data_IF_010254741918
#
_entry.id   IF_010254741918
#
_cell.length_a   1.000
_cell.length_b   1.000
_cell.length_c   1.000
_cell.angle_alpha   90.00
_cell.angle_beta   90.00
_cell.angle_gamma   90.00
#
_symmetry.space_group_name_H-M   'P 1'
#
loop_
_entity.id
_entity.type
_entity.pdbx_description
1 polymer ?
#
# COMPACT_ATOMS: atom_id res chain seq x y z
N UNK A 1 -25.84 -13.64 -12.94
CA UNK A 1 -25.92 -14.91 -12.92
C UNK A 1 -25.57 -15.87 -13.94
N UNK A 2 -26.40 -15.40 -15.36
CA UNK A 2 -26.26 -16.67 -16.04
C UNK A 2 -24.33 -16.88 -16.67
N UNK A 3 -23.82 -15.61 -16.98
CA UNK A 3 -22.51 -15.25 -17.08
C UNK A 3 -21.57 -16.06 -17.04
N UNK A 4 -21.53 -16.22 -14.97
CA UNK A 4 -21.33 -16.75 -14.49
C UNK A 4 -21.47 -17.98 -14.28
N UNK A 5 -22.56 -18.61 -14.83
CA UNK A 5 -23.10 -20.00 -14.52
C UNK A 5 -22.25 -21.13 -16.15
N UNK A 6 -21.73 -20.03 -17.28
CA UNK A 6 -21.38 -20.64 -18.18
C UNK A 6 -20.18 -21.01 -18.10
N UNK A 7 -19.12 -20.39 -16.95
CA UNK A 7 -17.78 -20.34 -17.51
C UNK A 7 -17.73 -21.32 -16.02
N UNK A 8 -18.52 -22.08 -15.41
CA UNK A 8 -18.11 -22.93 -14.33
C UNK A 8 -18.06 -24.64 -14.84
N UNK A 9 -16.86 -25.01 -14.69
CA UNK A 9 -16.84 -26.49 -14.78
C UNK A 9 -16.50 -27.49 -14.02
N UNK A 10 -16.82 -28.83 -13.59
CA UNK A 10 -17.17 -29.59 -12.97
C UNK A 10 -15.02 -29.41 -12.13
N UNK A 11 -15.35 -29.79 -10.91
CA UNK A 11 -14.23 -29.77 -10.29
C UNK A 11 -12.99 -28.68 -10.06
N UNK A 12 -13.50 -27.56 -10.40
CA UNK A 12 -12.59 -26.20 -10.46
C UNK A 12 -12.51 -25.81 -8.86
N UNK A 13 -10.96 -25.31 -8.88
CA UNK A 13 -10.59 -24.59 -7.53
C UNK A 13 -11.21 -23.53 -6.87
N UNK A 14 -11.65 -23.77 -5.95
CA UNK A 14 -12.05 -22.13 -5.01
C UNK A 14 -11.88 -20.94 -5.45
N UNK A 15 -10.20 -21.27 -5.96
CA UNK A 15 -9.69 -19.78 -5.86
C UNK A 15 -9.95 -19.19 -7.52
N UNK A 16 -10.00 -20.45 -8.09
CA UNK A 16 -10.48 -20.14 -9.70
C UNK A 16 -11.74 -19.73 -9.56
N UNK A 17 -12.68 -20.43 -9.10
CA UNK A 17 -14.11 -19.65 -8.95
C UNK A 17 -14.30 -18.16 -8.32
N UNK A 18 -13.48 -17.76 -7.45
CA UNK A 18 -13.47 -16.57 -7.15
C UNK A 18 -12.53 -15.33 -7.82
N UNK A 19 -11.64 -15.79 -8.98
CA UNK A 19 -11.15 -15.39 -9.69
C UNK A 19 -12.19 -14.94 -10.83
N UNK A 20 -13.25 -16.18 -11.09
CA UNK A 20 -14.35 -16.03 -12.04
C UNK A 20 -15.66 -15.14 -11.66
N UNK A 21 -16.17 -14.60 -10.36
CA UNK A 21 -16.53 -13.92 -9.77
C UNK A 21 -16.00 -12.65 -10.32
N UNK A 22 -14.90 -12.93 -9.59
CA UNK A 22 -13.70 -11.22 -10.01
C UNK A 22 -14.30 -10.72 -11.39
N UNK A 23 -14.10 -11.20 -12.43
CA UNK A 23 -14.32 -11.03 -13.80
C UNK A 23 -15.27 -10.96 -14.42
N UNK A 24 -16.43 -11.87 -13.86
CA UNK A 24 -17.93 -11.80 -13.96
C UNK A 24 -18.12 -10.44 -13.55
N UNK A 25 -17.82 -10.01 -11.92
CA UNK A 25 -18.15 -8.42 -11.36
C UNK A 25 -17.85 -7.69 -12.42
N UNK A 26 -16.55 -7.25 -13.02
CA UNK A 26 -15.77 -6.23 -13.86
C UNK A 26 -16.46 -6.17 -15.12
N UNK A 27 -16.75 -7.58 -15.86
CA UNK A 27 -17.45 -7.39 -17.04
C UNK A 27 -19.23 -6.81 -16.94
N UNK A 28 -19.11 -6.55 -16.10
CA UNK A 28 -20.78 -6.34 -15.46
C UNK A 28 -20.24 -4.93 -15.08
N UNK A 29 -19.65 -3.88 -14.92
CA UNK A 29 -19.87 -2.90 -14.61
C UNK A 29 -20.02 -1.64 -15.84
N UNK A 30 -20.77 -0.63 -15.60
CA UNK A 30 -21.20 0.45 -16.53
C UNK A 30 -21.48 1.66 -15.46
N UNK A 31 -21.61 2.46 -17.06
CA UNK A 31 -21.80 3.69 -16.01
C UNK A 31 -22.90 3.61 -15.20
N UNK A 32 -24.23 2.87 -15.85
CA UNK A 32 -25.55 2.51 -14.77
C UNK A 32 -25.34 2.09 -13.87
N UNK A 33 -24.38 1.20 -13.74
CA UNK A 33 -23.77 -0.07 -12.93
C UNK A 33 -22.32 -0.06 -12.29
N UNK A 34 -22.27 0.73 -11.66
CA UNK A 34 -20.59 1.12 -11.10
C UNK A 34 -20.82 0.21 -9.66
N UNK A 35 -21.74 -0.27 -8.93
CA UNK A 35 -21.63 -0.74 -8.19
C UNK A 35 -20.62 -2.20 -7.84
N UNK A 36 -20.97 -3.13 -9.22
CA UNK A 36 -20.49 -4.19 -9.41
C UNK A 36 -18.78 -4.13 -9.45
N UNK A 37 -18.51 -2.83 -9.51
CA UNK A 37 -16.62 -2.50 -9.36
C UNK A 37 -16.79 -2.89 -7.77
N UNK A 38 -17.58 -2.20 -6.81
CA UNK A 38 -17.24 -2.62 -5.22
C UNK A 38 -17.70 -3.78 -5.06
N UNK A 39 -18.66 -4.88 -5.64
CA UNK A 39 -18.61 -5.87 -5.23
C UNK A 39 -17.53 -6.73 -5.54
N UNK A 40 -16.97 -6.79 -6.84
CA UNK A 40 -15.12 -7.18 -7.18
C UNK A 40 -14.09 -6.76 -6.53
N UNK A 41 -14.25 -5.43 -5.85
CA UNK A 41 -13.51 -5.37 -4.71
C UNK A 41 -13.60 -6.22 -3.77
N UNK A 42 -14.29 -6.23 -3.15
CA UNK A 42 -14.98 -7.03 -1.77
C UNK A 42 -14.45 -8.38 -2.27
N UNK A 43 -15.05 -9.19 -2.91
CA UNK A 43 -14.52 -10.91 -3.39
C UNK A 43 -13.01 -10.46 -3.44
N UNK A 44 -12.35 -9.66 -4.20
CA UNK A 44 -10.95 -9.60 -4.16
C UNK A 44 -10.41 -9.47 -2.84
N UNK A 45 -11.04 -8.90 -2.01
CA UNK A 45 -10.35 -8.62 -0.50
C UNK A 45 -10.72 -9.63 0.48
N UNK A 46 -11.73 -10.46 -0.05
CA UNK A 46 -11.41 -12.11 0.63
C UNK A 46 -10.38 -12.55 0.64
N UNK A 47 -10.28 -12.51 -0.68
CA UNK A 47 -9.25 -14.09 -1.11
C UNK A 47 -7.71 -13.12 -0.87
N UNK A 48 -7.45 -11.70 -0.47
CA UNK A 48 -6.50 -11.39 0.25
C UNK A 48 -6.64 -11.30 1.83
N UNK A 49 -7.68 -11.40 1.99
CA UNK A 49 -7.77 -12.25 3.72
C UNK A 49 -7.31 -13.54 3.94
N UNK A 50 -7.58 -14.22 2.84
CA UNK A 50 -7.66 -15.77 3.12
C UNK A 50 -6.47 -16.29 3.03
N UNK A 51 -5.38 -15.58 1.89
CA UNK A 51 -4.18 -15.48 1.71
C UNK A 51 -3.26 -14.73 2.78
N UNK A 52 -3.95 -14.33 3.44
CA UNK A 52 -2.46 -13.34 4.31
C UNK A 52 -3.41 -14.26 5.66
N UNK A 53 -4.09 -14.79 6.01
CA UNK A 53 -4.48 -15.54 7.11
C UNK A 53 -3.73 -17.11 7.25
N UNK A 54 -3.72 -17.62 5.77
CA UNK A 54 -3.57 -18.74 5.51
C UNK A 54 -1.25 -18.39 6.03
N UNK A 55 -0.92 -17.37 5.09
CA UNK A 55 0.43 -17.16 5.00
C UNK A 55 0.97 -16.64 6.30
N UNK A 56 0.18 -16.36 7.51
CA UNK A 56 0.29 -15.63 8.79
C UNK A 56 0.23 -16.32 10.13
N UNK A 57 -0.14 -17.92 9.67
CA UNK A 57 -1.06 -18.97 10.52
C UNK A 57 -2.24 -18.54 11.75
N UNK A 58 -3.03 -17.33 11.10
CA UNK A 58 -3.60 -17.16 11.54
C UNK A 58 -5.45 -16.95 11.23
N UNK A 59 -6.81 -16.75 12.12
CA UNK A 59 -8.21 -17.13 11.23
C UNK A 59 -8.32 -15.97 10.34
N UNK A 60 -9.33 -15.38 9.41
CA UNK A 60 -9.74 -14.59 9.24
C UNK A 60 -10.18 -13.73 9.72
N UNK A 61 -10.75 -14.12 11.25
CA UNK A 61 -11.50 -13.43 12.60
C UNK A 61 -10.49 -12.94 13.42
N UNK A 62 -9.14 -13.05 13.33
CA UNK A 62 -8.09 -12.82 13.60
C UNK A 62 -7.43 -11.54 13.03
N UNK A 63 -7.84 -11.01 11.36
CA UNK A 63 -7.15 -10.03 10.57
C UNK A 63 -7.49 -9.14 11.98
N UNK A 64 -6.89 -8.03 11.75
CA UNK A 64 -6.87 -6.52 12.22
C UNK A 64 -7.17 -6.98 13.62
N UNK A 65 -6.74 -7.53 14.51
CA UNK A 65 -6.79 -7.67 16.11
C UNK A 65 -6.08 -6.96 16.79
N UNK A 66 -5.83 -6.38 17.48
CA UNK A 66 -4.69 -5.93 18.33
C UNK A 66 -3.47 -7.04 18.45
N UNK A 67 -3.88 -7.85 18.68
CA UNK A 67 -2.61 -9.00 18.88
C UNK A 67 -2.22 -9.09 17.60
N UNK A 68 -3.21 -9.86 16.77
CA UNK A 68 -2.31 -10.02 15.24
C UNK A 68 -1.78 -8.93 14.55
N UNK A 69 -1.96 -7.61 14.88
CA UNK A 69 -1.27 -6.27 14.12
C UNK A 69 -0.41 -5.87 15.18
N UNK A 70 -0.03 -6.34 15.98
CA UNK A 70 1.27 -6.20 16.97
C UNK A 70 2.46 -7.27 16.76
N UNK A 71 1.94 -8.48 16.70
CA UNK A 71 2.81 -9.14 16.26
C UNK A 71 3.34 -9.60 14.54
N UNK A 72 2.30 -8.92 13.78
CA UNK A 72 2.66 -8.90 12.16
C UNK A 72 4.00 -7.74 12.20
N UNK A 73 3.86 -6.86 12.82
CA UNK A 73 4.07 -5.42 12.84
C UNK A 73 5.42 -5.78 13.30
N UNK A 74 6.11 -6.64 14.62
CA UNK A 74 7.39 -7.16 15.25
C UNK A 74 7.89 -7.69 14.09
N UNK A 75 6.87 -9.09 13.29
CA UNK A 75 7.62 -9.59 12.64
C UNK A 75 8.35 -9.01 11.45
N UNK A 76 7.31 -7.98 10.54
CA UNK A 76 7.86 -7.07 9.54
C UNK A 76 9.34 -6.45 10.06
N UNK A 77 9.36 -5.94 11.41
CA UNK A 77 10.69 -4.88 11.60
C UNK A 77 11.77 -6.12 11.84
N UNK A 78 11.27 -7.60 12.52
CA UNK A 78 12.44 -8.45 12.59
C UNK A 78 12.90 -8.96 11.34
N UNK A 79 12.00 -9.37 10.47
CA UNK A 79 12.28 -10.00 9.15
C UNK A 79 12.68 -8.83 8.03
N UNK A 80 13.35 -7.08 8.10
CA UNK A 80 13.80 -6.16 8.03
C UNK A 80 12.94 -5.31 7.02
N UNK A 81 11.80 -5.93 6.82
CA UNK A 81 10.63 -5.13 5.86
C UNK A 81 9.82 -3.95 6.59
N UNK A 82 10.27 -3.86 7.52
CA UNK A 82 9.40 -2.24 8.38
C UNK A 82 10.51 -1.59 9.15
N UNK A 83 10.59 -0.45 8.95
CA UNK A 83 11.88 0.14 9.67
C UNK A 83 12.47 0.00 11.14
N UNK A 84 13.59 -0.64 11.38
CA UNK A 84 14.03 -1.03 12.13
C UNK A 84 14.04 -0.35 13.67
N UNK A 85 13.67 1.10 13.73
CA UNK A 85 13.74 2.11 14.39
C UNK A 85 12.03 2.14 15.12
N UNK A 86 11.16 1.72 14.43
CA UNK A 86 10.15 2.29 14.76
C UNK A 86 9.89 1.83 16.25
N UNK A 87 10.28 1.00 17.20
CA UNK A 87 9.93 0.18 18.41
C UNK A 87 11.01 1.78 19.14
N UNK A 88 11.46 2.41 19.15
CA UNK A 88 12.52 3.54 19.75
C UNK A 88 11.49 4.50 19.87
N UNK A 89 10.32 4.71 19.12
CA UNK A 89 9.42 5.61 19.04
C UNK A 89 7.76 5.37 19.81
N UNK A 90 7.57 4.23 19.84
CA UNK A 90 6.36 3.45 20.01
C UNK A 90 6.75 2.58 20.46
N UNK A 91 6.34 2.15 22.58
CA UNK A 91 5.88 1.01 22.80
C UNK A 91 4.98 -0.02 22.23
N UNK A 92 4.92 -1.27 22.57
CA UNK A 92 3.89 -2.33 22.57
C UNK A 92 2.58 -1.67 22.46
N UNK A 93 2.53 -1.33 23.94
CA UNK A 93 1.52 -0.53 24.49
C UNK A 93 0.27 0.37 23.05
N UNK A 94 1.57 1.20 22.22
CA UNK A 94 1.01 2.48 21.15
C UNK A 94 0.48 1.42 19.80
N UNK A 95 1.08 -0.09 19.62
CA UNK A 95 0.86 -0.70 18.65
C UNK A 95 -0.30 -1.43 19.17
N UNK A 96 -0.64 -2.01 19.69
CA UNK A 96 -1.95 -2.34 20.35
C UNK A 96 -3.17 -1.77 20.10
N UNK A 97 -2.79 -0.32 20.54
CA UNK A 97 -3.65 0.85 20.30
C UNK A 97 -3.99 0.48 18.79
N UNK A 98 -3.07 0.77 17.90
CA UNK A 98 -2.79 0.72 16.59
C UNK A 98 -4.27 -0.12 15.85
N UNK A 99 -3.50 -1.35 16.24
CA UNK A 99 -4.33 -2.55 16.05
C UNK A 99 -5.73 -2.23 16.70
N UNK A 100 -6.08 -1.92 17.69
CA UNK A 100 -7.57 -1.71 18.40
C UNK A 100 -8.23 -0.73 17.04
N UNK A 101 -7.90 -0.10 16.83
CA UNK A 101 -8.10 1.33 16.06
C UNK A 101 -8.27 0.27 14.50
N UNK A 102 -7.87 -0.79 14.23
CA UNK A 102 -7.56 -1.24 13.23
C UNK A 102 -8.93 -2.53 13.07
N UNK A 103 -8.70 -3.02 13.80
CA UNK A 103 -10.33 -4.03 14.73
C UNK A 103 -11.60 -3.10 14.45
N UNK A 104 -11.48 -2.27 14.93
CA UNK A 104 -13.01 -1.32 15.04
C UNK A 104 -13.11 -0.55 13.39
N UNK A 105 -12.01 -0.69 13.01
CA UNK A 105 -12.42 0.10 11.34
C UNK A 105 -11.99 -0.02 10.07
N UNK A 106 -11.17 -0.79 10.42
CA UNK A 106 -10.40 -1.39 9.15
C UNK A 106 -11.06 -2.41 8.33
N UNK A 107 -11.49 -3.35 8.56
CA UNK A 107 -12.75 -4.33 7.67
C UNK A 107 -13.72 -3.14 6.88
N UNK A 108 -14.46 -2.80 7.74
CA UNK A 108 -15.25 -1.66 7.23
C UNK A 108 -14.74 -0.32 5.71
N UNK A 109 -13.91 0.13 6.35
CA UNK A 109 -12.89 0.70 5.60
C UNK A 109 -12.06 0.13 4.29
N UNK A 110 -11.85 -0.88 4.36
CA UNK A 110 -11.37 -1.84 3.20
C UNK A 110 -12.80 -2.19 2.30
N UNK A 111 -13.94 -2.97 3.00
CA UNK A 111 -14.69 -2.59 2.25
C UNK A 111 -15.58 -1.77 1.10
N UNK A 112 -15.18 -0.36 1.72
CA UNK A 112 -15.56 0.61 0.94
C UNK A 112 -14.71 0.63 -0.14
N UNK A 113 -13.70 -0.52 -0.65
CA UNK A 113 -12.77 -0.10 -1.89
C UNK A 113 -13.73 -0.22 -2.83
N UNK A 114 -13.28 0.39 -4.14
CA UNK A 114 -13.23 -0.29 -5.40
C UNK A 114 -12.92 -1.34 -5.91
N UNK A 115 -12.54 -2.09 -6.47
CA UNK A 115 -11.84 -3.33 -7.24
C UNK A 115 -10.15 -2.41 -7.96
N UNK A 116 -10.04 -1.70 -8.79
CA UNK A 116 -8.70 -1.09 -9.15
C UNK A 116 -8.13 -0.18 -8.19
N UNK A 117 -8.89 -0.08 -6.76
CA UNK A 117 -8.08 0.15 -5.75
C UNK A 117 -7.43 -1.00 -5.28
N UNK A 118 -8.11 -2.02 -4.60
CA UNK A 118 -7.36 -3.24 -4.34
C UNK A 118 -6.15 -3.80 -5.28
N UNK A 119 -6.53 -3.77 -6.46
CA UNK A 119 -5.76 -4.48 -6.92
C UNK A 119 -4.63 -3.45 -7.21
N UNK A 120 -4.55 -2.35 -6.79
CA UNK A 120 -3.57 -1.44 -6.63
C UNK A 120 -2.54 -1.38 -5.78
N UNK A 121 -3.62 -1.42 -4.91
CA UNK A 121 -2.68 -1.46 -3.51
C UNK A 121 -1.68 -3.08 -3.63
N UNK A 122 -2.76 -3.75 -3.76
CA UNK A 122 -1.96 -5.56 -4.19
C UNK A 122 -0.65 -6.17 -4.71
N UNK A 123 -0.90 -5.41 -5.96
CA UNK A 123 -0.09 -5.51 -6.34
C UNK A 123 1.16 -4.09 -6.37
N UNK A 124 1.23 -3.19 -5.90
CA UNK A 124 2.35 -2.35 -6.39
C UNK A 124 2.65 -1.84 -4.90
N UNK A 125 1.73 -1.59 -3.50
CA UNK A 125 1.79 -0.94 -2.27
C UNK A 125 2.11 -2.03 -1.10
N UNK A 126 1.79 -3.30 -1.48
CA UNK A 126 1.61 -4.14 0.07
C UNK A 126 2.99 -4.65 -0.15
N UNK A 127 3.76 -4.77 1.04
CA UNK A 127 5.30 -5.54 0.95
C UNK A 127 4.96 -6.89 1.58
N UNK A 128 5.15 -8.02 0.20
CA UNK A 128 4.72 -9.22 -0.19
C UNK A 128 5.91 -9.69 -0.02
N UNK A 129 6.52 -10.24 0.54
CA UNK A 129 8.05 -10.98 0.34
C UNK A 129 8.14 -12.22 -0.50
N UNK A 130 8.66 -12.44 -1.27
CA UNK A 130 8.14 -13.70 -2.14
C UNK A 130 7.20 -14.26 -2.83
N UNK A 131 6.44 -12.39 -3.22
CA UNK A 131 4.74 -12.68 -3.42
C UNK A 131 3.81 -13.17 -2.89
N UNK A 132 4.32 -14.27 -1.21
CA UNK A 132 3.50 -14.38 -0.43
C UNK A 132 2.34 -13.22 0.27
N UNK A 133 1.35 -13.32 0.19
CA UNK A 133 0.36 -11.84 0.49
C UNK A 133 0.08 -12.28 2.32
N UNK A 134 0.88 -10.81 2.90
CA UNK A 134 0.70 -11.05 4.36
C UNK A 134 0.54 -9.70 5.03
N UNK A 135 0.78 -8.82 3.96
CA UNK A 135 0.75 -7.31 4.45
C UNK A 135 -0.83 -7.16 3.76
N UNK A 136 -1.72 -6.26 4.74
CA UNK A 136 -3.10 -5.95 4.06
C UNK A 136 -3.19 -4.27 4.11
N UNK A 137 -4.38 -3.89 3.62
CA UNK A 137 -4.38 -2.30 3.14
C UNK A 137 -4.15 -1.44 4.27
N UNK A 138 -4.76 -1.57 5.17
CA UNK A 138 -5.03 -0.87 6.79
C UNK A 138 -4.13 -0.94 7.33
N UNK A 139 -2.91 -2.03 7.57
CA UNK A 139 -1.70 -2.40 8.05
C UNK A 139 -0.93 -1.70 7.09
N UNK A 140 -0.94 -1.20 5.84
CA UNK A 140 -0.20 -0.24 5.07
C UNK A 140 0.07 1.21 5.50
N UNK A 141 -1.86 1.46 5.77
CA UNK A 141 -1.57 2.32 5.49
C UNK A 141 -1.57 3.15 7.47
N UNK A 142 -1.95 1.97 8.27
CA UNK A 142 -1.73 2.70 9.63
C UNK A 142 0.13 2.91 9.87
N UNK A 143 0.89 1.74 8.91
CA UNK A 143 2.54 2.03 9.10
C UNK A 143 2.69 3.03 8.73
N UNK A 144 2.75 3.85 7.57
CA UNK A 144 2.85 4.64 6.71
C UNK A 144 2.50 5.86 8.39
N UNK A 145 1.15 5.87 8.27
CA UNK A 145 0.58 6.80 9.35
C UNK A 145 1.78 7.25 10.82
N UNK A 146 2.22 5.68 11.08
CA UNK A 146 3.06 5.77 12.49
C UNK A 146 4.21 6.28 11.98
N UNK A 147 4.99 6.44 11.15
CA UNK A 147 6.11 6.49 10.59
C UNK A 147 6.34 8.02 9.99
N UNK A 148 5.13 8.60 9.62
CA UNK A 148 4.62 10.37 9.55
C UNK A 148 4.76 10.91 10.77
N UNK A 149 4.10 10.88 11.88
CA UNK A 149 4.07 10.79 12.94
C UNK A 149 5.28 11.04 14.33
N UNK A 150 6.41 10.20 13.91
CA UNK A 150 8.08 10.11 14.08
C UNK A 150 8.04 11.61 14.96
N UNK A 151 8.03 12.78 14.12
CA UNK A 151 8.51 13.81 14.59
C UNK A 151 7.50 14.80 15.35
N UNK A 152 6.71 14.26 15.65
CA UNK A 152 5.97 14.38 16.64
C UNK A 152 6.12 14.29 17.89
N UNK A 153 5.64 15.35 19.04
CA UNK A 153 5.96 15.25 20.60
C UNK A 153 5.36 13.82 21.06
N UNK A 154 5.76 13.28 21.66
CA UNK A 154 5.78 11.98 22.35
C UNK A 154 4.17 11.86 22.52
N UNK A 155 3.38 12.83 23.12
CA UNK A 155 1.64 12.87 23.87
C UNK A 155 1.37 13.00 22.92
N UNK A 156 1.83 13.57 21.78
CA UNK A 156 0.82 13.88 20.24
C UNK A 156 0.96 12.76 19.43
N UNK A 157 1.94 11.68 19.45
CA UNK A 157 2.54 11.23 18.56
C UNK A 157 1.28 10.06 17.94
N UNK A 158 0.72 9.53 18.49
CA UNK A 158 -0.17 8.42 18.65
C UNK A 158 -1.44 9.12 17.81
N UNK A 159 -1.94 10.30 18.43
CA UNK A 159 -3.38 11.01 18.38
C UNK A 159 -2.95 11.30 16.47
N UNK A 160 -1.90 12.08 16.14
CA UNK A 160 -1.64 12.33 15.06
C UNK A 160 -1.67 11.17 13.92
N UNK A 161 -0.76 10.20 14.36
CA UNK A 161 -0.79 8.76 13.57
C UNK A 161 -2.05 8.61 13.19
N UNK A 162 -3.06 8.46 14.00
CA UNK A 162 -4.41 8.29 13.67
C UNK A 162 -5.35 9.18 12.75
N UNK A 163 -5.21 10.28 13.21
CA UNK A 163 -5.95 11.67 12.09
C UNK A 163 -5.23 11.25 10.68
N UNK A 164 -3.62 11.16 10.64
CA UNK A 164 -3.39 10.59 9.39
C UNK A 164 -3.50 9.39 8.62
N UNK A 165 -3.67 8.32 9.54
CA UNK A 165 -4.36 6.91 9.35
C UNK A 165 -5.81 7.38 8.16
N UNK A 166 -6.71 7.88 9.33
CA UNK A 166 -8.05 8.42 8.85
C UNK A 166 -7.88 8.68 7.43
N UNK A 167 -7.20 9.81 7.25
CA UNK A 167 -7.09 10.86 6.09
C UNK A 167 -6.48 9.89 4.40
N UNK A 168 -5.69 9.12 5.60
CA UNK A 168 -5.15 8.11 4.14
C UNK A 168 -6.14 6.95 3.78
N UNK A 169 -6.19 6.44 4.76
CA UNK A 169 -7.02 5.12 4.42
C UNK A 169 -8.65 5.01 3.55
N UNK A 170 -8.98 6.75 4.51
CA UNK A 170 -10.30 6.90 3.98
C UNK A 170 -10.54 7.57 2.29
N UNK A 171 -9.43 7.55 1.66
CA UNK A 171 -8.30 7.89 0.39
C UNK A 171 -8.70 9.75 0.50
N UNK A 172 -9.18 10.28 1.87
CA UNK A 172 -9.45 11.83 1.84
C UNK A 172 -7.93 12.46 1.04
N UNK A 173 -6.77 12.12 1.08
CA UNK A 173 -5.36 12.33 1.02
C UNK A 173 -4.52 11.29 -0.14
N UNK A 174 -4.48 11.24 -0.60
CA UNK A 174 -3.31 10.37 -2.06
C UNK A 174 -2.18 11.08 -1.46
N UNK A 175 -1.50 10.09 -1.33
CA UNK A 175 0.10 10.27 -1.50
C UNK A 175 1.05 9.96 -2.40
N UNK A 176 1.84 10.50 -3.14
CA UNK A 176 2.63 9.53 -4.35
C UNK A 176 3.48 8.31 -3.69
N UNK A 177 3.45 7.79 -5.08
CA UNK A 177 4.60 6.17 -5.01
C UNK A 177 5.29 5.88 -3.78
N UNK A 178 6.53 6.68 -3.70
CA UNK A 178 7.40 6.65 -2.74
C UNK A 178 6.91 6.87 -1.19
N UNK A 179 6.14 8.25 -0.99
CA UNK A 179 5.73 8.41 0.31
C UNK A 179 4.70 7.57 0.57
N UNK A 180 4.27 6.32 -0.03
CA UNK A 180 2.97 5.65 0.65
C UNK A 180 4.22 4.52 0.41
N UNK A 181 4.70 3.85 -0.13
CA UNK A 181 5.61 2.96 0.26
C UNK A 181 6.29 2.53 0.95
N UNK A 182 7.73 3.96 0.90
CA UNK A 182 8.93 3.39 1.34
C UNK A 182 8.71 4.30 3.28
N UNK A 183 7.95 4.87 3.38
CA UNK A 183 8.19 5.45 4.93
C UNK A 183 8.16 4.28 6.15
N UNK A 184 7.75 2.99 5.43
CA UNK A 184 7.35 2.47 6.95
C UNK A 184 8.41 1.02 6.68
N UNK A 185 9.49 1.39 5.80
CA UNK A 185 10.52 0.78 5.37
C UNK A 185 11.75 1.79 5.39
N UNK A 186 12.91 0.69 5.33
CA UNK A 186 13.98 1.08 5.80
C UNK A 186 15.23 2.00 5.15
N UNK A 187 14.07 2.43 3.91
CA UNK A 187 14.50 3.38 2.86
C UNK A 187 13.81 4.23 2.48
N UNK A 188 14.03 5.75 3.50
CA UNK A 188 13.35 6.79 3.50
C UNK A 188 13.35 7.48 2.54
N UNK A 189 13.25 7.29 1.18
CA UNK A 189 12.97 8.26 0.33
C UNK A 189 11.81 8.47 -0.27
N UNK A 190 11.43 9.59 -0.32
CA UNK A 190 9.91 10.07 -0.35
C UNK A 190 9.37 10.83 -1.48
N UNK A 191 10.41 11.72 -2.15
CA UNK A 191 10.08 12.31 -2.98
C UNK A 191 9.95 11.55 -4.52
N UNK A 192 8.82 11.85 -5.36
CA UNK A 192 8.72 11.28 -6.78
C UNK A 192 9.37 11.94 -8.09
N UNK A 193 9.58 13.62 -7.85
CA UNK A 193 9.72 14.12 -8.98
C UNK A 193 10.66 15.13 -8.48
N UNK A 194 11.72 14.87 -9.29
CA UNK A 194 12.91 16.56 -9.51
C UNK A 194 13.17 16.86 -10.56
N UNK A 195 14.16 17.79 -10.23
CA UNK A 195 13.98 18.81 -11.74
C UNK A 195 15.39 19.22 -11.64
N UNK A 196 16.19 18.91 -12.88
CA UNK A 196 17.61 19.08 -13.27
C UNK A 196 17.53 20.45 -14.15
N UNK A 197 18.60 21.53 -14.11
CA UNK A 197 19.38 22.15 -15.02
C UNK A 197 20.69 21.94 -15.69
N UNK A 198 20.75 22.33 -17.00
CA UNK A 198 21.71 21.37 -17.62
C UNK A 198 22.06 22.56 -18.27
N UNK A 199 23.36 22.80 -17.94
CA UNK A 199 24.12 24.05 -18.52
C UNK A 199 24.97 23.77 -19.71
N UNK A 200 25.59 24.79 -20.20
CA UNK A 200 25.93 24.75 -21.73
C UNK A 200 27.35 24.48 -21.90
N UNK A 201 27.97 23.43 -20.98
CA UNK A 201 28.84 23.33 -21.39
C UNK A 201 29.00 21.36 -20.91
N UNK A 202 30.05 20.65 -21.70
CA UNK A 202 29.85 19.28 -21.46
C UNK A 202 30.03 18.36 -20.08
N UNK A 203 30.82 19.17 -19.16
CA UNK A 203 30.77 18.72 -17.91
C UNK A 203 29.78 18.92 -17.18
N UNK A 204 28.46 19.61 -17.13
CA UNK A 204 27.41 20.24 -16.48
C UNK A 204 26.43 19.20 -17.71
N UNK A 205 26.16 18.75 -18.60
CA UNK A 205 25.83 17.82 -19.73
C UNK A 205 25.84 16.15 -19.08
N UNK A 206 26.99 15.68 -18.98
CA UNK A 206 27.79 14.36 -18.60
C UNK A 206 26.75 14.31 -16.83
N UNK A 207 27.16 14.87 -16.16
CA UNK A 207 26.47 15.07 -14.71
C UNK A 207 25.40 14.89 -14.52
N UNK A 208 24.72 15.75 -15.53
CA UNK A 208 23.34 15.79 -15.39
C UNK A 208 22.83 14.60 -15.82
N UNK A 209 23.15 13.73 -16.86
CA UNK A 209 23.09 12.53 -17.55
C UNK A 209 23.15 11.63 -16.49
N UNK A 210 24.45 11.11 -15.42
CA UNK A 210 24.62 10.70 -14.07
C UNK A 210 23.77 10.82 -13.27
N UNK A 211 23.27 12.75 -13.03
CA UNK A 211 22.03 12.40 -11.74
C UNK A 211 20.91 11.90 -12.13
N UNK A 212 20.53 11.91 -13.15
CA UNK A 212 19.22 11.07 -13.61
C UNK A 212 19.40 9.76 -13.83
N UNK A 213 20.38 9.19 -14.13
CA UNK A 213 21.00 7.62 -13.90
C UNK A 213 20.54 7.19 -12.49
N UNK A 214 21.23 7.84 -11.30
CA UNK A 214 20.89 7.62 -10.03
C UNK A 214 19.82 8.43 -9.29
N UNK A 215 19.29 9.23 -9.92
CA UNK A 215 17.75 9.77 -9.72
C UNK A 215 16.54 8.54 -9.93
N UNK A 216 17.02 7.72 -11.28
CA UNK A 216 15.83 6.74 -11.87
C UNK A 216 15.93 5.61 -11.30
N UNK A 217 17.20 5.18 -10.45
CA UNK A 217 18.09 3.96 -10.36
C UNK A 217 16.99 3.86 -8.78
N UNK A 218 16.66 4.42 -8.22
CA UNK A 218 16.00 4.95 -6.74
C UNK A 218 14.64 5.22 -7.30
N UNK A 219 13.73 5.14 -8.51
CA UNK A 219 12.42 5.26 -8.69
C UNK A 219 11.80 6.90 -8.91
N UNK A 220 12.72 7.87 -8.79
CA UNK A 220 12.69 9.12 -9.01
C UNK A 220 12.29 9.66 -10.58
N UNK A 221 11.30 10.32 -10.74
CA UNK A 221 11.10 10.91 -11.90
C UNK A 221 11.74 11.80 -11.64
N UNK A 222 12.33 12.57 -13.63
CA UNK A 222 13.36 13.52 -13.54
C UNK A 222 12.89 14.53 -14.81
N UNK A 223 11.98 15.59 -14.60
CA UNK A 223 12.19 16.75 -15.79
C UNK A 223 13.67 17.57 -15.35
N UNK A 224 14.01 17.45 -16.83
CA UNK A 224 15.40 18.05 -17.46
C UNK A 224 15.04 19.37 -18.16
N UNK A 225 15.35 20.14 -17.57
CA UNK A 225 15.37 21.65 -18.56
C UNK A 225 16.58 22.14 -19.48
N UNK A 226 16.74 21.91 -20.30
CA UNK A 226 17.69 22.25 -21.58
C UNK A 226 17.56 23.56 -22.44
N UNK A 227 17.03 24.39 -21.73
CA UNK A 227 16.52 26.12 -22.23
C UNK A 227 17.76 26.91 -22.04
N UNK A 228 18.77 26.19 -21.09
CA UNK A 228 20.10 27.06 -21.10
C UNK A 228 21.39 26.04 -22.20
N UNK A 229 21.34 25.10 -23.26
CA UNK A 229 22.00 24.91 -23.97
C UNK A 229 21.73 25.81 -25.33
N UNK A 230 22.91 26.19 -25.66
CA UNK A 230 23.00 27.43 -26.97
C UNK A 230 21.99 26.62 -28.27
N UNK A 231 21.39 27.13 -29.09
CA UNK A 231 21.53 26.79 -30.58
C UNK A 231 22.78 26.79 -31.23
N UNK A 232 23.20 25.96 -32.43
CA UNK A 232 24.09 25.87 -33.23
C UNK A 232 24.24 26.91 -34.30
#
# INVERSE_FOLDING_TARGET
MEAFKKNIVEDMKTSDIAKLLVKTCIDLVSVENIHWEHIAGRLALFDLYKKAGKNRNISQKEIYTADSYLAFFKNYIEGGLYYKDFMNYYSEADIRKAGELLAKKGKATDMSYGYTTVLSLAKRYLLNPNKYVRELPQELYMSVALFYAIPEKAENRLSFAFKVYEYCSEQKISLATPALINPRTNWHQLTSCFKLNIGDDLRSIYHGIEDIAQISKYGGGVGVYLGHIRAQ
#
